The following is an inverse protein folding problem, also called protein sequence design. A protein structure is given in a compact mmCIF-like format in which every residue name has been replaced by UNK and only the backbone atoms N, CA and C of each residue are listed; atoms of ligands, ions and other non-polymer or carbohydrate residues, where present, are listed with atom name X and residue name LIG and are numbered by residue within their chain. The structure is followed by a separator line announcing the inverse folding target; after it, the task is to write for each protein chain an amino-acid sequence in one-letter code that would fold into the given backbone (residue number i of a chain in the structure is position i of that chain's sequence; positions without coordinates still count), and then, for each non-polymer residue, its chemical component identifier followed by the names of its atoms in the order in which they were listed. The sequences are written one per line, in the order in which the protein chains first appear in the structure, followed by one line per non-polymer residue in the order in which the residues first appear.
data_IF_142787940513
#
_entry.id   IF_142787940513
#
_cell.length_a   1.000
_cell.length_b   1.000
_cell.length_c   1.000
_cell.angle_alpha   90.00
_cell.angle_beta   90.00
_cell.angle_gamma   90.00
#
_symmetry.space_group_name_H-M   'P 1'
#
loop_
_entity.id
_entity.type
_entity.pdbx_description
1 polymer ?
#
# COMPACT_ATOMS: atom_id res chain seq x y z
N UNK A 1 29.05 10.15 1.61
CA UNK A 1 27.48 9.25 0.48
C UNK A 1 26.37 9.92 1.37
N UNK A 2 25.65 10.38 0.27
CA UNK A 2 23.68 10.53 1.03
C UNK A 2 23.85 8.75 1.20
N UNK A 3 23.33 8.80 2.62
CA UNK A 3 22.70 7.23 2.90
C UNK A 3 21.45 6.67 1.63
N UNK A 4 21.44 5.54 0.84
CA UNK A 4 20.70 4.99 0.48
C UNK A 4 18.66 4.98 0.74
N UNK A 5 17.94 5.19 0.55
CA UNK A 5 16.69 5.06 1.18
C UNK A 5 16.39 3.83 0.80
N UNK A 6 15.76 3.41 1.83
CA UNK A 6 14.93 1.92 2.06
C UNK A 6 14.05 2.04 1.06
N UNK A 7 13.55 0.92 0.53
CA UNK A 7 12.47 0.14 -0.14
C UNK A 7 11.73 -0.76 0.62
N UNK A 8 10.64 -0.39 1.43
CA UNK A 8 10.13 -0.84 2.41
C UNK A 8 8.39 -1.54 1.90
N UNK A 9 8.56 -3.01 1.53
CA UNK A 9 7.74 -3.47 0.91
C UNK A 9 6.73 -4.24 1.70
N UNK A 10 4.93 -4.24 1.53
CA UNK A 10 3.99 -4.39 2.56
C UNK A 10 4.42 -6.75 2.24
N UNK A 11 3.72 -7.08 3.24
CA UNK A 11 3.96 -8.30 2.94
C UNK A 11 2.52 -9.21 4.40
N UNK A 12 1.70 -9.34 3.14
CA UNK A 12 0.05 -9.83 3.96
C UNK A 12 0.50 -11.44 4.45
N UNK A 13 0.93 -11.79 3.87
CA UNK A 13 1.28 -13.44 4.67
C UNK A 13 2.80 -14.13 3.49
N UNK A 14 3.20 -14.73 3.24
CA UNK A 14 4.41 -15.96 2.92
C UNK A 14 4.91 -15.66 1.49
N UNK A 15 3.32 -15.62 0.66
CA UNK A 15 3.99 -15.45 -0.97
C UNK A 15 4.01 -14.19 -1.33
N UNK A 16 3.78 -13.10 -0.32
CA UNK A 16 3.55 -11.39 -0.64
C UNK A 16 4.92 -11.04 0.01
N UNK A 17 5.91 -11.89 1.39
CA UNK A 17 7.01 -11.86 1.84
C UNK A 17 8.13 -12.36 0.02
N UNK A 18 7.94 -13.42 0.13
CA UNK A 18 8.87 -13.93 -0.97
C UNK A 18 9.23 -13.03 -2.09
N UNK A 19 7.76 -12.42 -2.71
CA UNK A 19 7.55 -11.69 -3.63
C UNK A 19 8.48 -10.39 -3.71
N UNK A 20 8.20 -9.82 -2.33
CA UNK A 20 9.04 -8.15 -2.13
C UNK A 20 10.30 -8.23 -1.88
N UNK A 21 10.79 -9.48 -1.47
CA UNK A 21 12.39 -9.92 -1.29
C UNK A 21 12.99 -10.50 -2.54
N UNK A 22 12.46 -10.96 -3.35
CA UNK A 22 12.90 -11.49 -4.70
C UNK A 22 13.35 -10.03 -5.70
N UNK A 23 11.56 -9.11 -5.43
CA UNK A 23 12.01 -7.92 -6.53
C UNK A 23 12.50 -6.72 -6.06
N UNK A 24 13.49 -6.95 -4.63
CA UNK A 24 14.08 -5.89 -4.58
C UNK A 24 13.73 -5.35 -3.61
N UNK A 25 13.10 -5.57 -2.52
CA UNK A 25 13.14 -4.68 -1.12
C UNK A 25 14.39 -4.90 0.02
N UNK A 26 14.46 -3.99 0.74
CA UNK A 26 15.18 -3.48 1.34
C UNK A 26 14.72 -3.92 2.89
N UNK A 27 13.50 -3.48 2.79
CA UNK A 27 13.09 -4.37 4.30
C UNK A 27 11.13 -4.52 3.80
N UNK A 28 11.05 -5.49 4.77
CA UNK A 28 9.68 -5.84 4.73
C UNK A 28 9.15 -5.57 6.15
N UNK A 29 7.50 -5.11 5.97
CA UNK A 29 6.40 -5.27 7.01
C UNK A 29 5.43 -6.22 7.09
N UNK A 30 5.43 -6.92 8.47
CA UNK A 30 4.28 -7.72 8.45
C UNK A 30 3.70 -7.72 9.54
N UNK A 31 2.54 -8.56 9.71
CA UNK A 31 2.36 -8.62 11.04
C UNK A 31 0.92 -9.88 11.26
N UNK A 32 1.62 -10.69 12.58
CA UNK A 32 0.83 -11.45 13.19
C UNK A 32 -1.33 -11.41 13.34
N UNK A 33 -1.60 -12.66 13.55
CA UNK A 33 -3.09 -12.40 13.81
C UNK A 33 -3.48 -11.38 15.05
N UNK A 34 -2.77 -11.07 16.32
CA UNK A 34 -2.98 -10.01 16.96
C UNK A 34 -2.41 -8.80 16.69
N UNK A 35 -2.91 -7.79 17.29
CA UNK A 35 -2.54 -6.43 17.57
C UNK A 35 -2.09 -6.02 16.16
N UNK A 36 -2.97 -5.92 15.03
CA UNK A 36 -2.34 -4.90 13.79
C UNK A 36 -3.59 -4.67 12.97
N UNK A 37 -3.42 -3.71 12.51
CA UNK A 37 -4.06 -2.57 11.63
C UNK A 37 -4.75 -3.71 10.27
N UNK A 38 -4.07 -4.72 10.14
CA UNK A 38 -4.80 -5.38 8.79
C UNK A 38 -5.35 -6.71 9.13
N UNK A 39 -5.93 -7.18 10.24
CA UNK A 39 -6.49 -8.26 10.86
C UNK A 39 -7.22 -9.38 9.78
N UNK A 40 -7.86 -8.93 8.51
CA UNK A 40 -8.22 -9.50 7.74
C UNK A 40 -7.33 -9.46 6.45
N UNK A 41 -5.97 -9.30 6.63
CA UNK A 41 -5.01 -9.86 5.52
C UNK A 41 -4.33 -11.16 6.36
N UNK A 42 -4.30 -12.38 5.26
CA UNK A 42 -3.70 -13.83 5.61
C UNK A 42 -3.27 -13.70 6.79
N UNK A 43 -2.18 -13.01 7.29
CA UNK A 43 -1.03 -12.90 8.38
C UNK A 43 -0.27 -13.98 8.78
N UNK A 44 0.64 -14.11 9.54
CA UNK A 44 1.19 -14.56 9.94
C UNK A 44 1.09 -15.80 10.90
N UNK A 45 1.44 -17.27 10.87
CA UNK A 45 1.52 -17.62 12.34
C UNK A 45 2.58 -17.15 13.00
N UNK A 46 3.13 -17.88 14.11
CA UNK A 46 4.47 -17.92 14.68
C UNK A 46 5.15 -18.66 14.26
N UNK A 47 5.03 -19.36 13.76
CA UNK A 47 6.11 -20.49 13.05
C UNK A 47 5.88 -20.25 10.90
N UNK A 48 5.50 -19.60 10.71
CA UNK A 48 5.54 -19.08 9.47
C UNK A 48 6.00 -17.55 9.44
N UNK A 49 5.57 -16.40 10.87
CA UNK A 49 6.37 -15.22 10.96
C UNK A 49 8.62 -15.75 11.39
N UNK A 50 8.60 -16.28 11.99
CA UNK A 50 10.34 -17.09 11.87
C UNK A 50 10.93 -17.29 10.97
N UNK A 51 10.15 -18.59 10.20
CA UNK A 51 10.64 -18.52 8.64
C UNK A 51 10.42 -17.42 7.89
N UNK A 52 9.60 -16.58 7.39
CA UNK A 52 9.62 -15.47 7.23
C UNK A 52 10.85 -14.14 7.56
N UNK A 53 11.05 -14.06 8.74
CA UNK A 53 12.18 -13.32 9.19
C UNK A 53 13.82 -13.78 9.15
N UNK A 54 13.86 -15.19 8.85
CA UNK A 54 15.09 -16.14 8.53
C UNK A 54 15.26 -16.11 6.80
N UNK A 55 14.14 -16.50 6.06
CA UNK A 55 14.19 -16.08 4.99
C UNK A 55 14.27 -14.59 4.20
N UNK A 56 13.92 -13.52 4.78
CA UNK A 56 14.78 -12.22 4.64
C UNK A 56 15.56 -11.82 5.14
N UNK A 57 16.30 -12.17 6.15
CA UNK A 57 17.71 -12.14 6.84
C UNK A 57 19.01 -12.68 5.95
N UNK A 58 18.48 -14.04 5.57
CA UNK A 58 19.50 -14.58 4.75
C UNK A 58 19.68 -13.79 3.33
N UNK A 59 18.70 -12.77 3.21
CA UNK A 59 18.83 -11.92 1.92
C UNK A 59 19.17 -10.66 2.16
N UNK A 60 19.66 -10.47 3.35
CA UNK A 60 19.86 -8.66 4.03
C UNK A 60 18.92 -8.30 3.61
N UNK A 61 17.41 -8.67 4.18
CA UNK A 61 16.26 -8.07 3.59
C UNK A 61 15.89 -7.48 5.11
N UNK A 62 15.80 -6.51 6.19
CA UNK A 62 14.85 -5.90 7.21
C UNK A 62 13.44 -6.64 7.43
N UNK A 63 12.97 -7.28 8.50
CA UNK A 63 11.86 -7.35 8.96
C UNK A 63 11.08 -6.56 10.17
N UNK A 64 10.37 -5.70 10.02
CA UNK A 64 9.45 -5.11 10.41
C UNK A 64 7.90 -5.39 10.88
N UNK A 65 7.54 -5.60 12.42
CA UNK A 65 6.47 -6.05 12.70
C UNK A 65 5.71 -5.60 13.46
N UNK A 66 4.52 -5.44 12.50
CA UNK A 66 3.10 -4.39 12.85
C UNK A 66 2.43 -4.50 14.18
N UNK A 67 2.26 -3.87 15.06
CA UNK A 67 1.43 -4.07 16.72
C UNK A 67 1.17 -2.46 16.62
N UNK A 68 0.51 -2.10 15.51
CA UNK A 68 0.00 -1.11 15.14
C UNK A 68 -1.88 -0.87 15.81
N UNK A 69 -2.19 -1.60 16.19
CA UNK A 69 -3.53 -1.02 17.00
C UNK A 69 -3.77 -0.08 18.16
N UNK A 70 -4.55 0.43 18.82
CA UNK A 70 -4.70 0.78 20.05
C UNK A 70 -4.88 -0.35 20.89
N UNK A 71 -4.14 -0.32 22.42
CA UNK A 71 -4.08 -0.80 23.25
C UNK A 71 -5.77 -1.11 24.12
N UNK A 72 -6.40 -1.66 24.80
CA UNK A 72 -7.00 -1.98 26.38
C UNK A 72 -6.22 -2.02 27.37
N UNK A 73 -6.82 -1.74 28.62
CA UNK A 73 -5.40 -1.75 29.81
C UNK A 73 -5.52 -3.83 30.12
N UNK A 74 -6.27 -4.45 29.93
CA UNK A 74 -6.53 -5.39 29.72
C UNK A 74 -5.09 -6.72 28.54
N UNK A 75 -5.25 -6.09 27.66
CA UNK A 75 -4.27 -6.26 26.57
C UNK A 75 -2.73 -6.03 26.95
N UNK A 76 -2.68 -5.22 27.74
CA UNK A 76 -1.08 -4.86 27.89
C UNK A 76 -0.33 -5.75 28.22
N UNK A 77 -0.56 -6.81 29.16
CA UNK A 77 0.28 -7.55 29.71
C UNK A 77 0.57 -8.88 28.04
N UNK A 78 -0.33 -9.27 27.39
CA UNK A 78 -0.20 -10.14 25.94
C UNK A 78 0.58 -9.57 24.72
N UNK A 79 0.45 -8.19 25.06
CA UNK A 79 0.96 -6.83 24.06
C UNK A 79 2.11 -7.48 23.85
N UNK A 80 2.84 -7.12 25.58
CA UNK A 80 3.99 -7.48 25.79
C UNK A 80 5.27 -8.25 25.85
N UNK A 81 4.24 -9.42 26.22
CA UNK A 81 4.58 -11.13 25.86
C UNK A 81 4.92 -11.06 24.58
N UNK A 82 4.22 -10.91 23.63
CA UNK A 82 3.77 -10.96 22.14
C UNK A 82 5.17 -10.02 21.51
N UNK A 83 5.61 -8.54 22.20
CA UNK A 83 6.46 -7.93 21.67
C UNK A 83 8.26 -8.95 22.09
N UNK A 84 8.14 -9.55 23.16
CA UNK A 84 9.00 -10.25 23.87
C UNK A 84 9.90 -11.45 22.53
N UNK A 85 8.60 -12.31 22.91
CA UNK A 85 8.44 -12.97 21.48
C UNK A 85 8.77 -13.09 19.80
N UNK A 86 8.34 -11.69 19.78
CA UNK A 86 8.98 -10.91 18.21
C UNK A 86 10.29 -10.30 18.50
N UNK A 87 10.83 -9.81 19.60
CA UNK A 87 12.29 -9.75 20.22
C UNK A 87 12.75 -10.66 19.83
N UNK A 88 12.38 -12.07 20.44
CA UNK A 88 13.56 -13.16 20.11
C UNK A 88 13.68 -14.13 19.19
N UNK A 89 12.41 -13.50 18.52
CA UNK A 89 12.66 -14.38 16.81
C UNK A 89 13.25 -13.62 15.99
N UNK A 90 13.86 -12.37 16.65
CA UNK A 90 14.53 -11.17 15.62
C UNK A 90 14.19 -10.47 14.63
N UNK A 91 12.98 -10.12 14.78
CA UNK A 91 12.41 -8.99 14.17
C UNK A 91 13.18 -7.47 14.50
N UNK A 92 13.36 -7.02 13.64
CA UNK A 92 14.54 -5.85 13.31
C UNK A 92 13.75 -4.50 13.86
N UNK A 93 12.45 -4.47 13.79
CA UNK A 93 12.12 -3.32 14.65
C UNK A 93 10.16 -3.63 14.58
N UNK A 94 9.57 -2.60 15.81
CA UNK A 94 8.30 -2.84 16.06
C UNK A 94 7.47 -1.43 15.07
N UNK A 95 6.51 -2.24 14.03
CA UNK A 95 5.38 -0.30 14.09
C UNK A 95 4.44 -0.13 15.05
N UNK A 96 4.48 0.73 15.42
CA UNK A 96 3.60 0.34 16.98
C UNK A 96 2.34 2.45 16.81
N UNK A 97 0.95 1.90 17.07
CA UNK A 97 0.38 3.42 17.08
C UNK A 97 0.52 3.75 18.37
N UNK A 98 0.29 2.92 19.49
CA UNK A 98 -0.36 3.39 21.03
C UNK A 98 1.40 3.94 21.45
N UNK A 99 1.24 4.82 21.95
CA UNK A 99 2.50 5.46 22.47
C UNK A 99 2.30 4.87 23.85
N UNK A 100 1.32 4.97 24.85
CA UNK A 100 1.56 4.12 26.09
C UNK A 100 2.42 2.97 26.08
N UNK A 101 1.72 1.83 25.17
CA UNK A 101 2.13 0.84 24.56
C UNK A 101 3.67 0.62 24.33
N UNK A 102 3.97 1.72 23.53
CA UNK A 102 5.09 1.86 22.66
C UNK A 102 6.13 2.24 24.64
N UNK A 103 5.68 3.08 25.19
CA UNK A 103 6.44 3.06 26.32
C UNK A 103 6.76 2.40 27.07
N UNK A 104 5.83 1.25 27.58
CA UNK A 104 5.81 0.03 27.80
C UNK A 104 6.78 -0.71 27.73
N UNK A 105 6.95 -1.04 26.23
CA UNK A 105 8.14 -2.03 25.46
C UNK A 105 9.30 -1.78 25.08
N UNK A 106 9.67 0.13 25.26
CA UNK A 106 10.87 0.83 25.51
C UNK A 106 11.27 0.47 27.43
N UNK A 107 10.57 0.38 27.96
CA UNK A 107 11.36 0.04 29.23
C UNK A 107 11.80 -1.36 29.25
N UNK A 108 10.57 -2.22 28.80
CA UNK A 108 10.99 -3.82 29.23
C UNK A 108 12.31 -4.55 27.82
N UNK A 109 12.25 -3.75 26.80
CA UNK A 109 13.04 -3.84 25.49
C UNK A 109 13.80 -2.94 24.89
N UNK A 110 14.88 -1.91 25.70
CA UNK A 110 15.71 -1.02 25.57
C UNK A 110 16.06 -1.03 24.17
N UNK A 111 16.49 -2.14 23.34
CA UNK A 111 17.56 -2.11 22.64
C UNK A 111 16.85 -2.83 21.26
N UNK A 112 14.95 -2.65 21.58
CA UNK A 112 14.19 -3.43 20.42
C UNK A 112 13.73 -1.87 19.65
N UNK A 113 14.32 -1.73 17.97
CA UNK A 113 13.72 -0.38 17.65
C UNK A 113 12.16 -0.59 17.43
N UNK A 114 11.70 1.18 18.03
CA UNK A 114 10.47 1.35 17.69
C UNK A 114 9.65 2.55 16.42
N UNK A 115 9.01 2.54 15.80
CA UNK A 115 9.06 3.21 14.46
C UNK A 115 7.43 3.19 14.46
N UNK A 116 7.05 4.61 14.75
CA UNK A 116 6.09 5.22 15.10
C UNK A 116 5.44 5.18 13.88
N UNK A 117 3.97 4.42 13.53
CA UNK A 117 2.95 4.15 12.93
C UNK A 117 2.44 5.36 12.34
N UNK A 118 1.88 5.69 10.96
CA UNK A 118 1.52 6.80 10.73
C UNK A 118 -0.28 6.72 11.45
N UNK A 119 -0.78 6.00 12.09
CA UNK A 119 -1.87 5.78 12.74
C UNK A 119 -1.92 6.56 14.10
N UNK A 120 -0.87 6.62 14.62
CA UNK A 120 -0.27 7.65 15.73
C UNK A 120 -0.87 9.20 15.46
N UNK A 121 -1.06 9.59 13.53
CA UNK A 121 -1.50 10.97 13.19
C UNK A 121 -0.16 11.90 13.46
N UNK A 122 0.85 11.79 13.76
CA UNK A 122 1.71 12.88 13.36
C UNK A 122 1.88 13.13 12.30
N UNK A 123 1.33 14.79 12.27
CA UNK A 123 1.75 15.53 10.72
C UNK A 123 2.72 16.89 10.87
N UNK A 124 3.51 17.01 11.89
CA UNK A 124 4.48 18.37 12.41
C UNK A 124 5.47 18.27 12.97
N UNK A 125 6.63 18.83 12.76
CA UNK A 125 7.45 19.31 13.44
C UNK A 125 7.69 18.75 15.27
N UNK A 126 6.57 19.44 15.38
CA UNK A 126 6.63 19.39 16.92
C UNK A 126 6.18 17.34 17.45
N UNK A 127 5.49 17.36 16.72
CA UNK A 127 5.02 15.76 17.09
C UNK A 127 6.41 15.01 16.52
N UNK A 128 6.82 14.68 15.82
CA UNK A 128 8.29 14.27 14.90
C UNK A 128 9.12 14.31 16.52
N UNK A 129 9.84 15.30 17.01
CA UNK A 129 10.42 15.70 18.20
C UNK A 129 9.78 14.74 19.29
N UNK A 130 8.50 15.26 19.18
CA UNK A 130 7.84 14.16 20.90
C UNK A 130 8.58 12.61 20.69
N UNK A 131 8.01 12.27 19.38
CA UNK A 131 8.25 10.68 19.18
C UNK A 131 9.55 10.34 19.03
N UNK A 132 10.61 11.13 18.92
CA UNK A 132 11.97 10.84 19.20
C UNK A 132 12.30 11.23 20.08
N UNK A 133 12.11 12.12 21.55
CA UNK A 133 12.27 12.07 22.96
C UNK A 133 11.72 10.95 23.68
N UNK A 134 10.21 10.42 23.13
CA UNK A 134 9.63 9.28 23.41
C UNK A 134 10.43 7.79 22.87
N UNK A 135 11.66 8.00 22.71
CA UNK A 135 12.42 7.08 22.23
C UNK A 135 12.01 6.52 20.74
N UNK A 136 11.04 6.84 19.94
CA UNK A 136 10.71 6.27 18.58
C UNK A 136 12.09 6.68 17.81
N UNK A 137 12.47 5.90 17.15
CA UNK A 137 13.78 5.45 15.99
C UNK A 137 13.46 6.28 14.78
N UNK A 138 12.06 5.39 14.54
CA UNK A 138 11.31 6.03 12.90
C UNK A 138 10.08 6.67 13.17
N UNK A 139 9.86 7.66 12.20
CA UNK A 139 8.09 7.93 12.30
C UNK A 139 8.09 8.13 11.34
N UNK A 140 6.52 7.46 10.92
CA UNK A 140 5.84 7.41 9.54
C UNK A 140 4.71 8.55 9.88
N UNK A 141 4.86 9.47 9.30
CA UNK A 141 3.94 10.94 9.65
C UNK A 141 3.03 10.32 8.83
N UNK A 142 1.93 11.19 9.21
CA UNK A 142 0.63 11.12 8.51
C UNK A 142 0.63 11.55 6.80
N UNK A 143 -0.07 10.58 5.93
CA UNK A 143 -0.20 11.00 4.31
C UNK A 143 -0.69 12.33 3.72
N UNK A 144 -0.67 13.26 4.83
CA UNK A 144 -1.95 14.81 4.44
C UNK A 144 -0.42 15.64 4.66
N UNK A 145 1.22 15.58 4.13
CA UNK A 145 1.77 16.47 4.59
C UNK A 145 2.26 16.85 3.16
N UNK A 146 2.68 17.70 2.83
CA UNK A 146 3.45 18.12 1.79
C UNK A 146 4.56 17.99 1.35
N UNK A 147 5.74 18.26 0.15
CA UNK A 147 6.63 18.15 -0.32
C UNK A 147 7.24 18.91 1.42
N UNK A 148 7.32 20.18 1.81
CA UNK A 148 7.83 21.17 2.32
C UNK A 148 8.21 20.77 3.59
N UNK A 149 6.64 20.36 4.14
CA UNK A 149 6.44 19.58 5.34
C UNK A 149 7.27 18.41 5.73
N UNK A 150 7.62 18.09 4.71
CA UNK A 150 8.46 16.25 4.30
C UNK A 150 9.68 16.81 4.67
N UNK A 151 10.29 18.19 4.17
CA UNK A 151 11.64 18.27 4.57
C UNK A 151 12.12 19.27 5.91
N UNK A 152 11.25 19.88 6.23
CA UNK A 152 11.00 20.21 7.57
C UNK A 152 10.92 19.04 8.83
N UNK A 153 10.32 17.72 8.63
CA UNK A 153 9.81 16.28 9.08
C UNK A 153 11.56 16.15 9.17
N UNK A 154 12.55 15.66 8.12
CA UNK A 154 13.51 15.03 7.77
C UNK A 154 14.49 15.97 8.55
N UNK A 155 14.31 17.29 8.54
CA UNK A 155 15.43 18.41 9.26
C UNK A 155 15.66 18.24 10.18
N UNK A 156 14.64 17.71 11.24
CA UNK A 156 14.87 17.32 12.78
C UNK A 156 16.02 16.26 12.95
N UNK A 157 16.34 15.35 12.28
CA UNK A 157 17.28 14.44 12.33
C UNK A 157 16.73 13.03 12.40
N UNK A 158 15.88 13.11 12.54
CA UNK A 158 14.76 11.85 12.82
C UNK A 158 14.47 10.85 11.46
N UNK A 159 14.53 9.68 11.72
CA UNK A 159 14.09 9.14 10.55
C UNK A 159 12.89 9.42 10.12
N UNK A 160 12.52 9.52 8.52
CA UNK A 160 11.63 9.68 8.17
C UNK A 160 10.93 8.44 7.07
N UNK A 161 9.76 8.20 7.05
CA UNK A 161 9.10 6.79 6.63
C UNK A 161 8.18 7.47 5.95
N UNK A 162 8.19 7.66 4.38
CA UNK A 162 7.05 8.25 3.71
C UNK A 162 6.13 6.79 3.00
N UNK A 163 4.85 6.74 2.57
CA UNK A 163 4.31 6.04 1.77
C UNK A 163 4.41 7.01 0.63
N UNK A 164 4.18 5.90 -0.44
CA UNK A 164 5.31 6.70 -1.78
C UNK A 164 4.04 5.61 -3.07
N UNK A 165 3.56 4.38 -2.44
CA UNK A 165 2.38 4.23 -3.70
C UNK A 165 1.46 3.19 -2.53
N UNK A 166 0.01 3.45 -3.31
CA UNK A 166 -1.03 2.33 -3.06
C UNK A 166 -2.05 3.36 -2.24
N UNK A 167 -3.55 2.78 -1.42
CA UNK A 167 -4.20 3.01 -0.92
C UNK A 167 -4.09 4.05 -0.44
N UNK A 168 -4.96 5.30 -0.64
CA UNK A 168 -4.94 6.76 0.26
C UNK A 168 -5.97 6.38 1.04
N UNK A 169 -5.98 6.67 2.71
CA UNK A 169 -7.58 6.76 3.32
C UNK A 169 -8.24 8.64 2.93
N UNK A 170 -9.33 8.37 3.52
CA UNK A 170 -10.23 9.73 2.88
C UNK A 170 -10.10 10.79 3.99
N UNK A 171 -10.26 9.93 5.26
CA UNK A 171 -9.62 11.04 6.48
C UNK A 171 -8.38 11.06 6.90
N UNK A 172 -7.92 11.90 7.81
CA UNK A 172 -6.64 11.76 8.50
C UNK A 172 -6.07 10.34 8.93
N UNK A 173 -5.00 10.81 8.32
CA UNK A 173 -4.44 9.69 9.29
C UNK A 173 -4.56 8.88 10.48
N UNK A 174 -5.13 7.96 10.62
CA UNK A 174 -5.58 7.59 11.94
C UNK A 174 -6.44 7.64 12.78
N UNK A 175 -7.14 8.97 12.37
CA UNK A 175 -8.58 9.94 12.98
C UNK A 175 -9.68 9.40 12.36
N UNK A 176 -9.88 8.07 11.60
CA UNK A 176 -11.23 8.10 11.14
C UNK A 176 -12.02 7.26 12.15
N UNK A 177 -13.57 7.91 12.34
CA UNK A 177 -13.80 7.24 13.01
C UNK A 177 -15.51 6.72 12.32
N UNK A 178 -15.58 7.00 10.87
CA UNK A 178 -16.66 6.39 10.02
C UNK A 178 -16.98 4.67 10.35
N UNK A 179 -16.14 4.21 9.90
CA UNK A 179 -16.26 2.30 10.32
C UNK A 179 -17.06 2.34 11.67
N UNK A 180 -16.46 3.27 12.55
CA UNK A 180 -17.15 2.78 14.50
C UNK A 180 -18.38 3.19 14.27
N UNK A 181 -18.85 4.41 13.68
CA UNK A 181 -20.13 5.35 13.97
C UNK A 181 -21.22 4.31 13.35
N UNK A 182 -21.01 3.74 12.14
CA UNK A 182 -21.95 3.16 10.68
C UNK A 182 -22.09 1.72 11.42
N UNK A 183 -21.12 0.99 11.81
CA UNK A 183 -20.98 -0.26 11.84
C UNK A 183 -20.44 -0.66 13.04
N UNK A 184 -20.24 -0.27 14.06
CA UNK A 184 -19.31 -0.71 15.09
C UNK A 184 -18.18 -1.19 15.30
N UNK A 185 -17.40 -0.65 13.80
CA UNK A 185 -15.78 -1.50 13.70
C UNK A 185 -14.71 -0.46 13.72
N UNK A 186 -14.08 -0.34 14.45
CA UNK A 186 -13.12 0.75 14.87
C UNK A 186 -12.00 0.09 13.81
N UNK A 187 -11.20 1.17 12.86
CA UNK A 187 -10.23 1.50 12.25
C UNK A 187 -8.97 1.25 13.17
N UNK A 188 -8.77 1.88 14.17
CA UNK A 188 -7.66 1.75 14.86
C UNK A 188 -7.50 0.21 15.69
N UNK A 189 -8.43 -0.72 15.18
CA UNK A 189 -8.45 -1.71 15.84
C UNK A 189 -8.35 -2.89 14.68
N UNK A 190 -7.83 -2.47 13.28
CA UNK A 190 -7.97 -3.17 12.53
C UNK A 190 -8.96 -3.48 11.96
N UNK A 191 -10.16 -3.03 12.20
CA UNK A 191 -11.59 -3.50 11.65
C UNK A 191 -12.16 -2.56 10.79
N UNK A 192 -11.61 -1.53 10.47
CA UNK A 192 -11.96 -0.95 9.36
C UNK A 192 -12.92 -1.76 8.25
N UNK A 193 -14.72 -1.40 7.77
CA UNK A 193 -14.98 -1.81 6.90
C UNK A 193 -14.98 -0.95 5.60
N UNK A 194 -13.89 -0.06 5.67
CA UNK A 194 -14.05 0.94 4.24
C UNK A 194 -15.39 1.47 3.90
N UNK A 195 -15.85 2.55 5.05
CA UNK A 195 -17.42 2.80 4.51
C UNK A 195 -17.08 4.13 3.37
N UNK A 196 -15.75 4.62 3.10
CA UNK A 196 -15.86 5.56 2.39
C UNK A 196 -15.21 4.98 0.50
N UNK A 197 -15.57 3.57 0.65
CA UNK A 197 -15.59 2.99 -0.42
C UNK A 197 -17.18 2.21 -1.12
N UNK A 198 -18.01 2.70 -0.09
CA UNK A 198 -19.40 3.06 -0.69
C UNK A 198 -20.01 3.67 -1.41
N UNK A 199 -20.77 3.33 -2.06
CA UNK A 199 -21.66 4.41 -2.43
C UNK A 199 -22.64 5.42 -1.62
N UNK A 200 -22.99 6.46 -2.34
CA UNK A 200 -23.80 7.28 -1.63
C UNK A 200 -24.27 8.32 -2.48
N UNK A 201 -25.66 8.56 -1.83
CA UNK A 201 -26.33 9.36 -2.56
C UNK A 201 -25.69 11.05 -1.88
N UNK A 202 -25.82 12.08 -3.03
CA UNK A 202 -25.33 13.51 -2.42
C UNK A 202 -25.96 14.40 -3.38
N UNK A 203 -27.18 14.90 -3.02
CA UNK A 203 -27.70 16.01 -4.10
C UNK A 203 -28.47 15.42 -4.92
N UNK A 204 -29.21 14.18 -4.95
CA UNK A 204 -29.67 13.41 -5.93
C UNK A 204 -28.56 12.57 -6.80
N UNK A 205 -27.82 12.50 -7.12
CA UNK A 205 -26.72 11.72 -7.49
C UNK A 205 -25.91 11.05 -6.78
N UNK A 206 -25.97 9.52 -7.14
CA UNK A 206 -25.22 8.08 -6.70
C UNK A 206 -23.84 8.25 -7.05
N UNK A 207 -23.13 7.79 -6.06
CA UNK A 207 -21.62 7.56 -6.75
C UNK A 207 -20.74 7.17 -5.49
N UNK A 208 -19.33 7.10 -6.03
CA UNK A 208 -18.50 6.78 -4.54
C UNK A 208 -17.39 7.90 -4.40
N UNK A 209 -18.50 9.09 -3.88
CA UNK A 209 -18.03 10.74 -3.62
C UNK A 209 -17.20 10.45 -2.51
N UNK A 210 -16.66 9.24 -1.82
CA UNK A 210 -15.53 9.87 -0.77
C UNK A 210 -14.66 8.50 -0.84
N UNK A 211 -14.65 7.44 -2.35
CA UNK A 211 -13.18 6.89 -2.87
C UNK A 211 -12.35 7.67 -3.24
N UNK A 212 -10.96 7.67 -2.74
CA UNK A 212 -9.61 8.14 -3.14
C UNK A 212 -9.55 7.01 -4.10
N UNK A 213 -8.73 7.75 -4.69
CA UNK A 213 -7.22 7.15 -5.89
C UNK A 213 -6.33 6.30 -4.93
N UNK A 214 -5.53 5.81 -5.42
CA UNK A 214 -4.19 5.16 -4.63
C UNK A 214 -3.57 5.88 -5.42
N UNK A 215 -2.54 6.08 -4.40
CA UNK A 215 -1.27 7.22 -4.39
C UNK A 215 -0.14 6.52 -5.42
N UNK A 216 0.51 7.05 -6.35
CA UNK A 216 1.66 7.07 -6.85
C UNK A 216 2.42 8.06 -7.00
N UNK A 217 3.82 7.76 -6.74
CA UNK A 217 4.82 8.80 -6.67
C UNK A 217 6.26 8.24 -7.24
N UNK A 218 6.08 7.65 -8.19
CA UNK A 218 7.58 7.12 -8.67
C UNK A 218 8.02 7.71 -9.11
N UNK A 219 7.75 8.86 -10.45
CA UNK A 219 8.74 10.22 -10.90
C UNK A 219 9.26 11.18 -9.34
N UNK A 220 8.81 10.79 -8.56
CA UNK A 220 9.05 11.84 -7.54
C UNK A 220 9.86 11.17 -6.23
N UNK A 221 10.47 10.10 -6.59
CA UNK A 221 11.43 9.69 -5.58
C UNK A 221 12.79 10.23 -5.53
N UNK A 222 13.47 10.94 -6.18
CA UNK A 222 14.67 11.92 -6.39
C UNK A 222 14.31 12.88 -5.52
N UNK A 223 13.50 13.59 -5.52
CA UNK A 223 12.65 14.47 -4.76
C UNK A 223 12.58 14.33 -2.96
N UNK A 224 11.91 12.98 -3.02
CA UNK A 224 11.90 12.68 -1.69
C UNK A 224 13.60 12.18 -0.81
N UNK A 225 14.30 11.44 -1.69
CA UNK A 225 15.40 11.24 -1.48
C UNK A 225 16.63 12.58 -1.21
N UNK A 226 16.24 13.76 -1.94
CA UNK A 226 16.56 15.00 -1.53
C UNK A 226 16.15 15.58 -0.21
N UNK A 227 15.08 15.22 -0.37
CA UNK A 227 14.47 15.60 0.66
C UNK A 227 15.09 15.12 2.26
N UNK A 228 15.91 13.96 2.31
CA UNK A 228 15.98 13.27 3.18
C UNK A 228 15.30 12.36 3.96
N UNK A 229 14.35 11.49 3.10
CA UNK A 229 13.88 10.87 3.21
C UNK A 229 14.31 9.10 3.56
N UNK A 230 14.21 8.64 4.97
CA UNK A 230 14.98 7.27 5.17
C UNK A 230 14.40 6.09 4.31
N UNK A 231 13.01 5.96 4.13
CA UNK A 231 12.56 5.03 3.99
C UNK A 231 11.47 5.10 3.26
N UNK A 232 11.33 4.56 2.16
CA UNK A 232 9.76 4.48 1.08
C UNK A 232 9.20 3.12 1.17
N UNK A 233 7.51 3.99 2.01
CA UNK A 233 6.65 2.64 1.68
C UNK A 233 6.04 2.29 0.88
N UNK A 234 5.59 0.88 0.35
CA UNK A 234 4.43 1.12 0.10
C UNK A 234 3.48 0.18 0.26
N UNK A 235 2.46 0.77 0.44
CA UNK A 235 1.12 -0.09 0.77
C UNK A 235 0.04 -1.02 0.29
N UNK A 236 -0.06 -2.42 1.30
CA UNK A 236 -0.65 -3.54 0.15
C UNK A 236 -0.65 -4.86 0.86
N UNK A 237 -0.71 -4.65 2.01
CA UNK A 237 -0.72 -5.82 3.38
C UNK A 237 -1.78 -6.96 2.61
N UNK A 238 -3.00 -6.13 2.14
CA UNK A 238 -3.68 -6.83 1.38
C UNK A 238 -4.30 -7.24 0.20
N UNK A 239 -2.96 -7.22 -0.42
CA UNK A 239 -2.55 -7.20 -1.46
C UNK A 239 -2.14 -8.61 -2.26
N UNK A 240 -2.06 -8.87 -3.03
CA UNK A 240 -1.68 -10.26 -4.16
C UNK A 240 -0.02 -10.25 -4.04
N UNK A 241 0.68 -11.41 -4.22
CA UNK A 241 1.88 -11.72 -4.22
C UNK A 241 1.90 -10.90 -5.71
N UNK A 242 1.82 -10.80 -6.73
CA UNK A 242 2.09 -10.15 -8.06
C UNK A 242 2.25 -8.34 -8.26
N UNK A 243 1.10 -7.98 -7.49
CA UNK A 243 1.11 -6.76 -6.79
C UNK A 243 2.57 -6.54 -6.20
N UNK A 244 2.54 -7.05 -4.80
CA UNK A 244 3.75 -6.64 -4.49
C UNK A 244 4.75 -7.02 -5.73
N UNK A 245 5.36 -8.01 -6.01
CA UNK A 245 6.21 -7.90 -7.35
C UNK A 245 6.37 -7.17 -7.89
N UNK A 246 5.37 -6.68 -8.43
CA UNK A 246 5.51 -5.27 -9.75
C UNK A 246 5.54 -4.46 -9.36
N UNK A 247 5.20 -3.90 -8.09
CA UNK A 247 5.57 -2.64 -7.54
C UNK A 247 6.72 -2.69 -7.08
N UNK A 248 7.07 -3.51 -5.87
CA UNK A 248 9.01 -3.05 -5.28
C UNK A 248 9.63 -3.09 -6.57
N UNK A 249 9.20 -4.25 -8.04
CA UNK A 249 10.69 -3.85 -8.96
C UNK A 249 10.82 -2.95 -9.61
N UNK A 250 9.25 -2.38 -9.87
CA UNK A 250 9.49 -1.18 -10.77
C UNK A 250 9.75 0.38 -9.97
N UNK A 251 9.80 0.20 -8.18
CA UNK A 251 10.17 0.76 -7.19
C UNK A 251 11.50 1.02 -7.07
N UNK A 252 11.85 -0.44 -7.04
CA UNK A 252 13.55 -0.66 -6.82
C UNK A 252 14.11 -0.06 -8.38
N UNK A 253 13.50 -0.64 -9.64
CA UNK A 253 14.41 0.05 -11.06
C UNK A 253 14.77 1.71 -10.54
N UNK A 254 13.55 2.64 -10.34
CA UNK A 254 13.75 3.84 -10.73
C UNK A 254 14.32 4.92 -9.51
N UNK A 255 14.21 3.87 -8.31
CA UNK A 255 15.47 3.94 -6.92
C UNK A 255 17.18 4.22 -7.37
N UNK A 256 17.24 2.77 -8.34
CA UNK A 256 18.07 2.23 -8.76
C UNK A 256 18.70 3.44 -9.80
N UNK A 257 18.30 3.47 -10.25
CA UNK A 257 18.37 4.63 -11.82
C UNK A 257 18.15 6.14 -11.20
N UNK A 258 17.77 6.36 -10.10
CA UNK A 258 18.34 7.92 -9.56
C UNK A 258 19.71 7.75 -8.77
N UNK A 259 19.93 6.64 -8.15
CA UNK A 259 21.56 6.63 -7.86
C UNK A 259 22.94 6.69 -9.06
N UNK A 260 22.14 6.39 -9.88
CA UNK A 260 23.18 5.79 -10.95
C UNK A 260 23.29 7.10 -12.07
N UNK A 261 22.30 7.36 -11.91
CA UNK A 261 21.94 9.08 -12.51
C UNK A 261 21.91 10.45 -12.57
N UNK A 262 21.60 10.69 -10.91
CA UNK A 262 20.55 11.94 -10.61
C UNK A 262 19.67 11.95 -11.02
N UNK A 263 18.74 11.22 -12.13
CA UNK A 263 17.50 11.47 -12.49
C UNK A 263 16.69 10.36 -12.45
N UNK A 264 15.43 10.29 -13.00
CA UNK A 264 14.40 9.44 -13.00
C UNK A 264 13.44 10.38 -14.43
N UNK A 265 12.99 8.93 -15.14
CA UNK A 265 12.67 9.16 -16.47
C UNK A 265 12.34 7.99 -16.59
N UNK A 266 10.82 8.19 -16.17
CA UNK A 266 9.47 6.56 -16.03
C UNK A 266 8.85 6.39 -17.44
N UNK A 267 9.22 4.98 -17.37
CA UNK A 267 8.90 5.07 -18.88
C UNK A 267 7.06 4.59 -18.97
N UNK A 268 6.68 4.85 -20.10
CA UNK A 268 5.04 4.37 -20.17
C UNK A 268 4.66 3.25 -19.88
N UNK A 269 5.78 2.14 -20.27
CA UNK A 269 5.52 0.48 -20.45
C UNK A 269 5.12 -0.13 -18.70
N UNK A 270 5.99 0.79 -17.81
CA UNK A 270 6.45 0.60 -16.23
C UNK A 270 4.77 1.59 -15.70
N UNK A 271 4.35 2.53 -16.15
CA UNK A 271 3.35 3.23 -15.74
C UNK A 271 2.12 2.63 -16.00
N UNK A 272 2.17 1.99 -16.96
CA UNK A 272 0.90 1.17 -17.73
C UNK A 272 0.57 -0.36 -16.84
N UNK A 273 1.77 -0.73 -16.40
CA UNK A 273 1.91 -2.01 -15.83
C UNK A 273 1.52 -1.67 -13.83
N UNK A 274 2.13 -0.45 -13.26
CA UNK A 274 1.12 0.07 -12.13
C UNK A 274 -0.18 0.31 -12.57
N UNK A 275 -0.72 0.61 -13.35
CA UNK A 275 -1.83 0.97 -13.46
C UNK A 275 -3.02 -0.61 -13.23
N UNK A 276 -2.35 -1.34 -14.61
CA UNK A 276 -2.81 -2.59 -14.85
C UNK A 276 -2.40 -3.62 -13.45
N UNK A 277 -1.51 -3.37 -12.59
CA UNK A 277 -1.75 -4.44 -11.83
C UNK A 277 -2.81 -4.31 -10.52
N UNK A 278 -2.56 -2.84 -10.56
CA UNK A 278 -4.39 -2.36 -9.29
C UNK A 278 -4.17 -0.63 -9.32
N UNK A 279 -4.99 0.02 -10.01
CA UNK A 279 -5.59 1.35 -10.05
C UNK A 279 -7.36 1.63 -9.56
N UNK A 280 -7.28 2.35 -8.91
CA UNK A 280 -8.90 2.89 -8.47
C UNK A 280 -9.55 4.31 -9.50
N UNK A 281 -9.69 4.09 -10.59
CA UNK A 281 -9.28 5.21 -10.93
C UNK A 281 -8.54 5.91 -11.74
N UNK A 282 -7.23 5.60 -11.54
CA UNK A 282 -5.56 5.96 -11.92
C UNK A 282 -4.93 6.36 -10.66
N UNK A 283 -4.03 7.14 -10.85
CA UNK A 283 -3.10 7.87 -9.58
C UNK A 283 -3.36 8.75 -8.90
N UNK A 284 -2.96 9.17 -7.67
CA UNK A 284 -2.94 10.34 -7.65
C UNK A 284 -1.62 10.79 -6.93
N UNK A 285 -1.30 11.87 -6.64
CA UNK A 285 -0.06 12.32 -5.45
C UNK A 285 -0.22 13.22 -3.94
N UNK A 286 -1.55 12.62 -3.87
CA UNK A 286 -1.92 12.90 -2.70
C UNK A 286 -1.39 14.63 -2.63
N UNK A 287 -1.42 14.92 -1.39
CA UNK A 287 -1.22 15.88 -0.75
C UNK A 287 -0.37 16.94 -0.98
N UNK A 288 1.33 16.20 -1.77
CA UNK A 288 2.61 16.39 -1.87
C UNK A 288 2.68 18.19 -2.28
N UNK A 289 2.03 18.76 -3.34
CA UNK A 289 2.10 19.82 -3.86
C UNK A 289 1.03 20.50 -3.49
N UNK A 290 -0.09 20.04 -2.89
CA UNK A 290 -1.15 21.38 -2.43
C UNK A 290 -2.07 20.03 -2.14
N UNK A 291 -3.98 20.92 -1.33
CA UNK A 291 -5.02 19.99 -1.49
C UNK A 291 -5.67 19.63 -2.56
N UNK A 292 -5.43 18.11 -2.58
CA UNK A 292 -5.75 17.76 -4.74
C UNK A 292 -6.93 17.78 -4.75
N UNK A 293 -8.22 18.58 -3.66
CA UNK A 293 -9.70 18.95 -3.77
C UNK A 293 -9.99 17.73 -3.94
N UNK A 294 -11.15 17.37 -5.60
CA UNK A 294 -11.77 16.91 -6.33
C UNK A 294 -11.15 15.62 -6.94
N UNK A 295 -9.84 16.05 -7.54
CA UNK A 295 -8.59 14.80 -8.19
C UNK A 295 -8.01 14.31 -7.34
N UNK A 296 -8.17 13.78 -5.81
CA UNK A 296 -8.22 12.92 -5.03
C UNK A 296 -8.97 11.68 -5.41
N UNK A 297 -10.25 11.98 -5.46
CA UNK A 297 -11.37 11.07 -5.48
C UNK A 297 -11.43 10.54 -6.80
N UNK A 298 -12.15 9.06 -6.58
CA UNK A 298 -12.01 8.22 -8.00
C UNK A 298 -13.55 8.55 -8.73
N UNK A 299 -14.67 8.75 -7.50
CA UNK A 299 -15.89 9.29 -8.00
C UNK A 299 -16.95 8.22 -9.01
N UNK A 300 -16.11 6.98 -9.57
CA UNK A 300 -16.64 6.46 -10.21
C UNK A 300 -16.56 4.68 -9.77
N UNK A 301 -15.56 3.99 -9.08
CA UNK A 301 -15.48 3.19 -9.15
C UNK A 301 -14.56 2.94 -7.90
N UNK A 302 -14.95 1.77 -6.42
CA UNK A 302 -14.13 1.85 -5.31
C UNK A 302 -13.24 1.18 -5.61
N UNK A 303 -13.28 -0.24 -6.96
CA UNK A 303 -12.18 -1.09 -6.68
C UNK A 303 -11.52 -0.99 -7.69
N UNK A 304 -10.76 -2.25 -8.05
CA UNK A 304 -9.94 -2.16 -9.30
C UNK A 304 -10.73 -1.38 -10.91
N UNK A 305 -10.09 -0.87 -11.47
CA UNK A 305 -10.50 -0.23 -12.70
C UNK A 305 -9.49 -0.94 -14.04
N UNK A 306 -8.57 -1.47 -13.72
CA UNK A 306 -8.05 -2.37 -14.42
C UNK A 306 -7.32 -1.05 -15.74
N UNK A 307 -6.89 -0.75 -16.74
CA UNK A 307 -6.62 0.00 -18.31
C UNK A 307 -7.42 -0.45 -19.31
N UNK A 308 -7.30 0.81 -19.73
CA UNK A 308 -8.21 0.63 -21.39
C UNK A 308 -7.45 0.14 -21.76
N UNK A 309 -8.23 -0.88 -23.02
CA UNK A 309 -7.17 -1.90 -24.04
C UNK A 309 -7.97 -1.98 -24.98
N UNK A 310 -9.26 -1.53 -24.98
CA UNK A 310 -10.18 -1.28 -26.60
C UNK A 310 -11.38 -1.61 -26.43
N UNK A 311 -11.70 -1.81 -27.94
CA UNK A 311 -13.47 -1.77 -28.13
C UNK A 311 -13.85 -2.61 -28.55
N UNK A 312 -15.01 -3.44 -27.95
CA UNK A 312 -15.92 -4.06 -28.70
C UNK A 312 -16.36 -3.80 -30.04
N UNK A 313 -15.92 -4.55 -31.57
CA UNK A 313 -16.27 -4.19 -32.64
C UNK A 313 -17.60 -5.29 -33.11
N UNK A 314 -17.72 -6.54 -32.55
CA UNK A 314 -18.21 -8.02 -32.63
C UNK A 314 -18.85 -8.39 -31.59
N UNK A 315 -20.01 -9.53 -31.69
CA UNK A 315 -20.20 -10.45 -30.65
C UNK A 315 -20.56 -11.29 -31.18
N UNK A 316 -19.99 -12.60 -31.27
CA UNK A 316 -20.59 -14.01 -31.80
C UNK A 316 -20.61 -15.29 -31.22
N UNK A 317 -21.67 -15.26 -30.22
CA UNK A 317 -21.77 -16.34 -28.92
C UNK A 317 -20.86 -15.95 -28.00
N UNK A 318 -19.82 -16.56 -27.37
CA UNK A 318 -18.94 -16.36 -26.27
C UNK A 318 -18.20 -15.87 -26.88
N UNK A 319 -17.36 -15.43 -28.05
CA UNK A 319 -16.78 -14.80 -28.65
C UNK A 319 -16.78 -13.20 -28.84
N UNK A 320 -16.06 -12.53 -28.53
CA UNK A 320 -16.27 -10.94 -28.50
C UNK A 320 -14.99 -10.56 -29.78
N UNK A 321 -15.24 -9.87 -30.39
CA UNK A 321 -13.60 -9.58 -31.14
C UNK A 321 -13.69 -8.12 -30.67
N UNK A 322 -12.51 -7.97 -30.56
CA UNK A 322 -12.42 -6.77 -30.09
C UNK A 322 -10.68 -5.88 -31.03
N UNK A 323 -11.64 -4.45 -31.23
CA UNK A 323 -10.12 -3.80 -31.68
C UNK A 323 -9.39 -3.35 -30.56
N UNK A 324 -7.97 -3.72 -30.16
CA UNK A 324 -7.35 -3.42 -29.24
C UNK A 324 -5.93 -2.76 -29.38
N UNK A 325 -5.36 -1.63 -28.92
CA UNK A 325 -4.16 -1.36 -29.02
C UNK A 325 -2.96 -1.43 -27.44
N UNK A 326 -3.48 -2.40 -26.85
CA UNK A 326 -2.61 -3.27 -25.92
C UNK A 326 -2.70 -5.02 -26.07
N UNK A 327 -1.51 -5.56 -25.04
CA UNK A 327 -1.64 -6.44 -25.24
C UNK A 327 -2.85 -7.19 -24.36
N UNK A 328 -2.88 -8.48 -24.66
CA UNK A 328 -4.04 -9.46 -23.78
C UNK A 328 -3.76 -10.88 -23.40
N UNK A 329 -3.73 -11.42 -23.02
CA UNK A 329 -2.70 -12.58 -22.35
C UNK A 329 -3.98 -13.61 -21.91
N UNK A 330 -4.27 -14.85 -22.37
CA UNK A 330 -5.11 -15.92 -21.42
C UNK A 330 -4.55 -15.97 -20.15
N UNK A 331 -5.87 -15.92 -18.89
CA UNK A 331 -5.46 -15.36 -17.97
C UNK A 331 -6.13 -14.11 -17.54
N UNK A 332 -5.90 -13.47 -18.37
CA UNK A 332 -6.11 -12.21 -17.89
C UNK A 332 -7.57 -11.36 -17.47
N UNK A 333 -7.84 -10.72 -16.38
CA UNK A 333 -9.21 -10.56 -16.13
C UNK A 333 -9.79 -9.16 -16.93
N UNK A 334 -11.08 -9.35 -18.03
CA UNK A 334 -11.51 -8.40 -19.01
C UNK A 334 -13.38 -7.76 -18.22
N UNK A 335 -13.17 -6.21 -18.34
CA UNK A 335 -14.58 -6.12 -18.10
C UNK A 335 -14.98 -5.18 -19.33
N UNK A 336 -15.72 -5.33 -19.67
CA UNK A 336 -16.86 -5.05 -20.58
C UNK A 336 -17.74 -3.97 -20.32
N UNK A 337 -17.85 -2.63 -20.96
CA UNK A 337 -18.05 -1.85 -19.85
C UNK A 337 -19.07 -1.31 -21.35
N UNK A 338 -20.69 -1.47 -21.22
CA UNK A 338 -21.97 -1.22 -22.11
C UNK A 338 -23.17 -1.00 -20.51
N UNK A 339 -24.05 -0.67 -21.56
CA UNK A 339 -25.21 -0.20 -20.10
C UNK A 339 -24.91 -0.99 -18.79
N UNK A 340 -24.57 -2.01 -18.67
CA UNK A 340 -23.99 -3.07 -17.54
C UNK A 340 -22.00 -3.29 -17.68
N UNK A 341 -21.93 -3.25 -16.98
CA UNK A 341 -20.40 -3.75 -16.54
C UNK A 341 -20.16 -5.30 -16.84
N UNK A 342 -19.53 -6.26 -17.30
CA UNK A 342 -19.54 -8.10 -17.71
C UNK A 342 -17.92 -7.61 -17.45
N UNK A 343 -17.66 -9.08 -16.75
CA UNK A 343 -16.46 -9.14 -16.15
C UNK A 343 -16.34 -11.05 -16.95
N UNK A 344 -14.79 -10.83 -17.10
CA UNK A 344 -14.62 -12.22 -17.16
C UNK A 344 -12.84 -12.46 -17.34
N UNK A 345 -12.91 -13.63 -17.20
CA UNK A 345 -11.27 -14.15 -17.09
C UNK A 345 -11.39 -14.64 -18.98
N UNK A 346 -10.09 -14.25 -19.52
CA UNK A 346 -10.04 -14.65 -21.09
C UNK A 346 -9.23 -15.75 -20.77
N UNK A 347 -9.62 -16.85 -21.82
CA UNK A 347 -9.21 -18.16 -21.79
C UNK A 347 -9.03 -18.87 -23.10
N UNK A 348 -9.53 -17.56 -24.06
CA UNK A 348 -9.34 -17.83 -25.60
C UNK A 348 -9.08 -16.63 -26.18
N UNK A 349 -7.59 -16.47 -27.29
CA UNK A 349 -7.39 -15.36 -27.92
C UNK A 349 -7.05 -15.84 -29.60
N UNK A 350 -7.58 -15.15 -30.49
CA UNK A 350 -7.26 -15.47 -31.80
C UNK A 350 -7.10 -14.06 -32.35
N UNK A 351 -5.76 -14.18 -33.38
CA UNK A 351 -5.61 -12.51 -34.06
C UNK A 351 -6.54 -12.99 -35.30
N UNK A 352 -7.44 -11.95 -35.46
CA UNK A 352 -8.47 -11.57 -36.33
C UNK A 352 -8.14 -10.48 -37.56
N UNK A 353 -7.36 -9.87 -37.68
CA UNK A 353 -6.57 -8.70 -38.55
C UNK A 353 -5.91 -7.90 -37.60
N UNK A 354 -5.21 -6.99 -38.16
CA UNK A 354 -4.18 -5.59 -38.00
C UNK A 354 -5.18 -5.48 -36.45
N UNK A 355 -4.43 -5.35 -35.29
CA UNK A 355 -5.07 -4.91 -34.27
C UNK A 355 -6.46 -5.15 -33.74
N UNK A 356 -6.84 -6.09 -34.11
CA UNK A 356 -8.07 -6.99 -34.02
C UNK A 356 -7.93 -8.37 -33.28
N UNK A 357 -8.05 -8.50 -31.75
CA UNK A 357 -8.32 -10.16 -31.09
C UNK A 357 -9.61 -10.81 -31.56
N UNK A 358 -9.96 -12.10 -31.35
CA UNK A 358 -10.94 -12.67 -30.86
C UNK A 358 -10.76 -13.26 -29.37
N UNK A 359 -11.20 -12.81 -28.74
CA UNK A 359 -11.21 -13.16 -26.93
C UNK A 359 -12.89 -14.05 -26.78
N UNK A 360 -12.47 -15.06 -25.91
CA UNK A 360 -13.74 -15.88 -25.83
C UNK A 360 -13.47 -16.91 -24.52
N UNK A 361 -14.81 -17.53 -24.49
CA UNK A 361 -15.04 -18.70 -23.40
C UNK A 361 -15.08 -18.01 -22.22
N UNK A 362 -16.03 -16.42 -22.38
CA UNK A 362 -16.57 -15.97 -21.24
C UNK A 362 -17.86 -16.80 -20.76
N UNK A 363 -17.22 -17.90 -19.63
CA UNK A 363 -18.21 -19.15 -18.63
C UNK A 363 -19.21 -17.72 -17.59
N UNK A 364 -20.13 -17.23 -18.29
CA UNK A 364 -21.15 -16.23 -17.84
C UNK A 364 -21.52 -15.31 -18.36
N UNK A 365 -22.89 -15.04 -18.55
CA UNK A 365 -23.77 -14.07 -19.88
C UNK A 365 -23.12 -12.77 -19.71
N UNK A 366 -22.68 -12.40 -20.63
CA UNK A 366 -22.59 -11.33 -21.60
C UNK A 366 -23.91 -11.48 -22.52
N UNK A 367 -24.94 -10.57 -21.93
CA UNK A 367 -26.00 -10.25 -22.77
C UNK A 367 -26.56 -9.05 -22.71
#
# INVERSE_FOLDING_TARGET
MKTKCELLAPAGGMKQLIAAVENGADAVYMGGHSFNARINADNFTAEEMKQGIEYAHIRNVKVYITVNTLFKDEELEAGLEYAGQLYEMGADALIIQDLGFGSIVRAALPDFPLHLSTQASIYNVRGIKKAAELGYERVVPARELSLEEIRQATATGTDIEIFVHGAMCFCYSGQCQMSRTIGGRSGNRGLCAQPCRLAYSLDGREGYHLSPKDMCTVDRLGEFAEAGVSSFKVEGRMKSAEYVAQVTSVYRKYLNMYYETGGIAVDEADRRALEQIFNRGGFTQGYLDKNPGRDFLSGDIPKHRGVYIGRVLEKNGQIVRIKTNGDISNGDGIEIHDKNITGNIVTYIKEAGRGKLDIGDFKGYVS
#
